data_IF_421320825800
#
_entry.id   IF_421320825800
#
_cell.length_a   1.000
_cell.length_b   1.000
_cell.length_c   1.000
_cell.angle_alpha   90.00
_cell.angle_beta   90.00
_cell.angle_gamma   90.00
#
_symmetry.space_group_name_H-M   'P 1'
#
loop_
_entity.id
_entity.type
_entity.pdbx_description
1 polymer ?
#
# COMPACT_ATOMS: atom_id res chain seq x y z
N UNK A 1 -8.64 5.12 -27.53
CA UNK A 1 -8.75 4.58 -25.38
C UNK A 1 -9.96 4.59 -25.13
N UNK A 2 -11.35 4.16 -25.06
CA UNK A 2 -12.39 5.06 -24.95
C UNK A 2 -12.64 5.08 -23.50
N UNK A 3 -13.24 6.38 -23.09
CA UNK A 3 -13.21 7.31 -21.78
C UNK A 3 -14.61 6.30 -21.59
N UNK A 4 -15.32 5.06 -21.83
CA UNK A 4 -16.66 4.21 -21.43
C UNK A 4 -16.24 3.07 -20.52
N UNK A 5 -15.40 2.79 -19.35
CA UNK A 5 -15.32 2.17 -18.30
C UNK A 5 -15.00 2.26 -16.95
N UNK A 6 -15.00 3.47 -17.02
CA UNK A 6 -15.11 4.24 -15.58
C UNK A 6 -16.37 4.23 -14.83
N UNK A 7 -17.16 3.42 -15.23
CA UNK A 7 -18.61 3.39 -14.42
C UNK A 7 -17.97 2.46 -13.18
N UNK A 8 -18.69 3.63 -11.92
CA UNK A 8 -17.59 3.90 -10.85
C UNK A 8 -17.02 2.32 -10.61
N UNK A 9 -14.96 2.10 -10.62
CA UNK A 9 -14.56 1.37 -9.99
C UNK A 9 -15.10 1.77 -8.33
N UNK A 10 -14.47 0.12 -7.22
CA UNK A 10 -14.66 0.50 -5.86
C UNK A 10 -13.30 0.44 -5.36
N UNK A 11 -12.14 1.54 -5.19
CA UNK A 11 -10.83 1.39 -4.40
C UNK A 11 -10.87 1.58 -2.91
N UNK A 12 -10.43 0.63 -2.41
CA UNK A 12 -10.29 0.47 -0.91
C UNK A 12 -8.54 0.68 -0.87
N UNK A 13 -7.94 1.93 0.21
CA UNK A 13 -6.47 2.24 0.27
C UNK A 13 -6.55 2.54 1.93
N UNK A 14 -5.46 1.23 2.44
CA UNK A 14 -5.65 1.33 3.50
C UNK A 14 -4.32 2.56 4.52
N UNK A 15 -4.28 2.84 5.37
CA UNK A 15 -3.64 3.97 5.69
C UNK A 15 -4.00 5.06 4.79
N UNK A 16 -4.79 5.62 4.30
CA UNK A 16 -5.14 6.51 3.45
C UNK A 16 -5.23 7.77 4.00
N UNK A 17 -5.36 8.34 5.22
CA UNK A 17 -5.58 9.24 5.80
C UNK A 17 -4.19 10.46 5.73
N UNK A 18 -3.14 10.01 5.43
CA UNK A 18 -2.04 10.64 4.88
C UNK A 18 -1.07 10.28 3.87
N UNK A 19 0.06 11.03 3.33
CA UNK A 19 1.19 10.22 3.09
C UNK A 19 0.58 9.74 1.32
N UNK A 20 1.43 8.95 0.89
CA UNK A 20 1.17 8.50 -0.44
C UNK A 20 -0.30 7.95 -0.58
N UNK A 21 -0.59 7.26 0.48
CA UNK A 21 -2.34 6.88 0.27
C UNK A 21 -3.14 7.49 0.50
N UNK A 22 -3.16 8.79 0.81
CA UNK A 22 -3.65 9.85 0.20
C UNK A 22 -3.69 10.73 -0.52
N UNK A 23 -2.41 10.70 -1.38
CA UNK A 23 -2.05 11.02 -3.00
C UNK A 23 -2.70 10.34 -3.62
N UNK A 24 -2.81 8.57 -3.06
CA UNK A 24 -3.44 7.88 -3.93
C UNK A 24 -5.02 7.86 -4.26
N UNK A 25 -5.40 8.08 -3.20
CA UNK A 25 -7.21 8.34 -2.46
C UNK A 25 -7.59 9.84 -3.76
N UNK A 26 -6.13 10.67 -3.51
CA UNK A 26 -6.92 11.99 -4.30
C UNK A 26 -6.92 11.68 -6.13
N UNK A 27 -6.18 10.65 -6.37
CA UNK A 27 -5.49 10.96 -8.30
C UNK A 27 -6.53 9.84 -8.37
N UNK A 28 -7.07 8.84 -7.53
CA UNK A 28 -8.22 8.11 -7.92
C UNK A 28 -9.38 8.42 -7.97
N UNK A 29 -10.07 9.50 -7.03
CA UNK A 29 -11.27 10.32 -7.05
C UNK A 29 -11.19 10.91 -8.36
N UNK A 30 -9.93 11.55 -8.65
CA UNK A 30 -10.05 12.28 -9.88
C UNK A 30 -10.53 11.90 -11.24
N UNK A 31 -10.34 9.92 -10.56
CA UNK A 31 -10.19 9.43 -12.68
C UNK A 31 -11.63 9.19 -12.53
N UNK A 32 -12.57 9.49 -11.58
CA UNK A 32 -13.89 9.17 -11.54
C UNK A 32 -14.01 7.27 -10.48
N UNK A 33 -13.20 7.40 -9.60
CA UNK A 33 -13.59 5.99 -9.02
C UNK A 33 -14.23 6.71 -7.65
N UNK A 34 -14.99 5.39 -6.81
CA UNK A 34 -15.41 5.42 -5.71
C UNK A 34 -13.85 5.08 -4.86
N UNK A 35 -13.66 5.42 -3.92
CA UNK A 35 -12.28 5.77 -2.76
C UNK A 35 -13.17 5.61 -1.19
N UNK A 36 -12.36 4.58 -1.35
CA UNK A 36 -12.74 4.04 0.43
C UNK A 36 -11.70 4.28 1.20
N UNK A 37 -11.40 5.31 2.22
CA UNK A 37 -10.50 6.10 2.98
C UNK A 37 -10.46 5.32 3.97
N UNK A 38 -9.37 3.80 4.19
CA UNK A 38 -9.03 3.19 5.01
C UNK A 38 -8.26 3.40 6.33
N UNK A 39 -8.56 4.17 7.80
CA UNK A 39 -8.09 5.07 8.85
C UNK A 39 -8.31 3.88 9.75
N UNK A 40 -6.95 3.92 10.98
CA UNK A 40 -7.51 3.43 11.92
C UNK A 40 -7.76 4.27 12.80
N UNK A 41 -7.30 5.61 12.59
CA UNK A 41 -8.35 6.54 13.46
C UNK A 41 -9.44 7.06 12.96
N UNK A 42 -10.78 7.10 12.95
CA UNK A 42 -12.02 7.08 12.21
C UNK A 42 -12.37 8.33 12.36
N UNK A 43 -11.71 9.33 13.36
CA UNK A 43 -11.23 10.73 12.70
C UNK A 43 -10.86 11.55 11.82
N UNK A 44 -9.66 10.97 11.82
CA UNK A 44 -8.59 11.35 11.24
C UNK A 44 -8.78 10.60 9.11
N UNK A 45 -9.46 9.84 9.16
CA UNK A 45 -10.39 9.15 8.35
C UNK A 45 -11.02 9.87 7.90
N UNK A 46 -11.99 10.27 8.33
CA UNK A 46 -13.15 10.97 7.94
C UNK A 46 -13.04 12.47 7.85
N UNK A 47 -12.26 13.30 8.23
CA UNK A 47 -11.27 14.43 8.31
C UNK A 47 -10.63 14.54 6.16
N UNK A 48 -10.07 13.09 6.08
CA UNK A 48 -8.82 13.01 4.96
C UNK A 48 -10.77 12.55 3.75
N UNK A 49 -11.53 12.14 4.03
CA UNK A 49 -12.86 11.62 3.14
C UNK A 49 -13.35 12.78 2.96
N UNK A 50 -13.86 13.62 4.00
CA UNK A 50 -14.58 14.75 3.46
C UNK A 50 -13.78 15.89 2.78
N UNK A 51 -12.43 16.05 3.01
CA UNK A 51 -11.38 17.16 2.18
C UNK A 51 -11.79 16.80 0.67
N UNK A 52 -11.59 15.47 0.33
CA UNK A 52 -11.59 15.11 -0.83
C UNK A 52 -13.02 14.74 -1.63
N UNK A 53 -13.94 14.84 -0.94
CA UNK A 53 -15.63 15.30 -1.30
C UNK A 53 -15.69 16.45 -1.31
N UNK A 54 -14.87 17.67 -0.78
CA UNK A 54 -15.28 19.05 -0.92
C UNK A 54 -14.34 19.04 -2.13
N UNK A 55 -13.19 18.69 -2.64
CA UNK A 55 -12.93 18.66 -4.14
C UNK A 55 -13.59 17.56 -5.05
N UNK A 56 -14.84 17.30 -5.35
CA UNK A 56 -15.63 16.57 -6.09
C UNK A 56 -15.68 15.34 -6.53
N UNK A 57 -14.38 14.85 -5.25
CA UNK A 57 -14.37 13.22 -4.98
C UNK A 57 -15.57 12.38 -4.34
N UNK A 58 -15.82 11.33 -5.21
CA UNK A 58 -16.75 10.08 -4.18
C UNK A 58 -16.21 9.03 -3.39
N UNK A 59 -15.80 9.88 -2.24
CA UNK A 59 -15.21 8.94 -1.21
C UNK A 59 -15.71 8.99 0.64
N UNK A 60 -15.28 8.09 0.74
CA UNK A 60 -16.18 7.70 1.90
C UNK A 60 -14.88 6.68 2.92
N UNK A 61 -14.91 7.14 4.17
CA UNK A 61 -13.48 7.03 5.38
C UNK A 61 -14.47 5.33 5.62
N UNK A 62 -13.08 4.36 5.62
CA UNK A 62 -13.39 3.23 6.55
C UNK A 62 -12.86 2.97 7.67
N UNK A 63 -12.72 2.89 8.87
CA UNK A 63 -12.38 2.56 9.82
C UNK A 63 -11.93 1.12 9.79
N UNK A 64 -10.63 1.12 9.74
CA UNK A 64 -9.09 0.19 9.26
C UNK A 64 -8.55 0.16 9.75
N UNK A 65 -7.89 -1.10 11.01
CA UNK A 65 -6.84 -1.13 11.29
C UNK A 65 -6.26 -2.48 10.97
N UNK A 66 -5.35 -2.49 10.41
CA UNK A 66 -4.41 -3.47 9.44
C UNK A 66 -4.22 -4.62 10.34
N UNK A 67 -4.41 -4.08 11.64
CA UNK A 67 -3.51 -5.48 12.85
C UNK A 67 -4.47 -5.71 13.81
N UNK A 68 -5.75 -5.39 13.55
CA UNK A 68 -7.20 -6.03 13.98
C UNK A 68 -7.97 -6.54 12.85
N UNK A 69 -8.22 -7.83 13.07
CA UNK A 69 -8.78 -8.90 12.64
C UNK A 69 -10.28 -7.99 12.70
N UNK A 70 -10.75 -8.02 13.75
CA UNK A 70 -11.90 -7.25 14.12
C UNK A 70 -12.47 -6.12 12.88
N UNK A 71 -11.75 -5.19 12.83
CA UNK A 71 -11.88 -4.21 12.11
C UNK A 71 -12.01 -4.37 10.76
N UNK A 72 -10.75 -5.09 10.21
CA UNK A 72 -11.08 -5.70 9.10
C UNK A 72 -12.12 -6.44 8.46
N UNK A 73 -12.44 -7.07 8.94
CA UNK A 73 -13.90 -7.85 8.70
C UNK A 73 -15.42 -7.29 8.90
N UNK A 74 -15.33 -6.50 9.84
CA UNK A 74 -15.99 -5.30 9.68
C UNK A 74 -15.97 -4.24 8.68
N UNK A 75 -14.88 -3.89 8.36
CA UNK A 75 -14.54 -3.41 6.88
C UNK A 75 -15.20 -3.66 5.52
N UNK A 76 -14.88 -4.96 5.67
CA UNK A 76 -15.23 -5.95 4.16
C UNK A 76 -16.40 -5.68 4.71
N UNK A 77 -17.15 -6.53 5.46
CA UNK A 77 -18.93 -6.65 5.40
C UNK A 77 -19.51 -5.36 5.43
N UNK A 78 -18.36 -3.93 5.79
CA UNK A 78 -19.84 -2.92 5.52
C UNK A 78 -19.47 -2.60 4.10
N UNK A 79 -18.29 -2.71 3.23
CA UNK A 79 -17.92 -3.24 1.48
C UNK A 79 -18.74 -3.83 0.79
N UNK A 80 -19.38 -4.74 1.62
CA UNK A 80 -20.17 -5.78 0.84
C UNK A 80 -21.88 -5.50 1.21
N UNK A 81 -21.91 -4.71 2.24
CA UNK A 81 -23.46 -4.03 2.15
C UNK A 81 -23.62 -2.90 1.46
N UNK A 82 -22.70 -2.28 1.20
CA UNK A 82 -22.92 -0.91 0.79
C UNK A 82 -22.52 -1.06 -1.19
N UNK A 83 -21.37 -1.75 -1.98
CA UNK A 83 -21.04 -1.82 -2.67
C UNK A 83 -20.96 -3.21 -3.11
N UNK A 84 -21.13 -4.21 -2.62
CA UNK A 84 -21.51 -5.41 -2.95
C UNK A 84 -20.17 -5.95 -3.85
N UNK A 85 -19.01 -5.49 -4.03
CA UNK A 85 -18.02 -5.91 -4.59
C UNK A 85 -16.86 -4.78 -4.48
N UNK A 86 -15.40 -5.65 -4.72
CA UNK A 86 -14.23 -4.16 -4.63
C UNK A 86 -13.60 -4.32 -5.95
N UNK A 87 -12.91 -3.58 -6.47
CA UNK A 87 -12.45 -3.56 -7.92
C UNK A 87 -10.80 -3.39 -7.59
N UNK A 88 -10.58 -2.85 -6.60
CA UNK A 88 -8.57 -2.35 -6.00
C UNK A 88 -8.61 -1.92 -5.12
N UNK A 89 -7.63 -3.13 -4.39
CA UNK A 89 -6.94 -3.09 -3.04
C UNK A 89 -5.66 -2.42 -3.44
N UNK A 90 -5.77 -1.57 -2.62
CA UNK A 90 -3.86 -0.56 -2.14
C UNK A 90 -3.72 -1.14 -0.58
N UNK A 91 -2.61 -2.24 -0.47
CA UNK A 91 -2.03 -1.94 0.64
C UNK A 91 -1.01 -1.44 1.35
N UNK A 92 -1.50 -0.31 1.35
CA UNK A 92 -0.58 1.15 1.71
C UNK A 92 -0.33 1.39 3.27
N UNK A 93 -0.89 1.29 3.84
CA UNK A 93 -0.74 0.94 5.64
C UNK A 93 0.89 0.18 5.63
N UNK A 94 1.27 0.98 6.35
CA UNK A 94 2.85 0.57 7.29
C UNK A 94 3.93 1.30 8.36
N UNK A 95 4.86 0.86 8.76
CA UNK A 95 5.58 2.03 9.31
C UNK A 95 6.69 0.89 9.52
N UNK A 96 7.93 2.00 10.22
CA UNK A 96 9.28 2.36 10.00
C UNK A 96 9.51 2.25 11.56
N UNK A 97 10.36 0.94 12.01
CA UNK A 97 11.25 1.61 13.22
C UNK A 97 10.19 1.71 14.63
N UNK A 98 10.57 2.41 15.25
CA UNK A 98 9.66 3.49 16.15
C UNK A 98 9.38 4.50 15.55
N UNK A 99 9.28 5.10 14.62
CA UNK A 99 8.84 5.81 13.65
C UNK A 99 8.82 7.61 13.80
N UNK A 100 10.22 7.33 14.49
CA UNK A 100 10.49 8.74 15.27
C UNK A 100 11.53 9.40 14.77
N UNK A 101 12.34 8.84 13.65
CA UNK A 101 14.14 9.74 13.38
C UNK A 101 13.97 9.19 11.90
N UNK A 102 14.77 9.70 10.79
CA UNK A 102 15.07 9.71 9.69
C UNK A 102 15.77 8.67 9.31
N UNK A 103 16.05 7.52 7.93
CA UNK A 103 16.55 6.55 8.23
C UNK A 103 17.72 6.33 8.53
N UNK A 104 18.31 7.64 8.21
CA UNK A 104 20.16 7.63 8.52
C UNK A 104 20.13 7.46 9.93
N UNK A 105 19.34 7.94 10.64
CA UNK A 105 19.33 7.91 11.96
C UNK A 105 18.80 6.51 13.14
N UNK A 106 18.36 5.98 12.50
CA UNK A 106 17.58 4.67 12.55
C UNK A 106 18.25 3.72 13.10
N UNK A 107 18.84 3.75 14.83
CA UNK A 107 19.78 3.19 14.94
C UNK A 107 18.91 2.12 15.65
N UNK A 108 17.90 2.38 16.30
CA UNK A 108 16.56 1.11 17.00
C UNK A 108 16.41 0.06 15.56
N UNK A 109 16.99 0.23 14.45
CA UNK A 109 16.41 -1.04 13.57
C UNK A 109 18.03 -2.00 13.48
N UNK A 110 19.14 -1.13 14.12
CA UNK A 110 20.36 -2.28 13.78
C UNK A 110 20.40 -3.37 14.43
N UNK A 111 20.30 -4.69 13.19
CA UNK A 111 20.66 -5.55 13.29
C UNK A 111 20.74 -6.05 14.77
N UNK A 112 22.24 -6.20 15.23
CA UNK A 112 23.10 -6.59 16.24
C UNK A 112 22.28 -6.31 17.90
N UNK A 113 21.20 -4.63 17.90
CA UNK A 113 20.71 -3.88 18.73
C UNK A 113 19.42 -4.40 18.92
N UNK A 114 18.26 -4.57 18.13
CA UNK A 114 17.29 -4.40 17.53
C UNK A 114 16.65 -4.63 18.86
N UNK A 115 15.51 -4.01 19.23
CA UNK A 115 14.46 -4.66 20.42
C UNK A 115 13.10 -5.52 19.32
N UNK A 116 12.97 -6.12 19.65
CA UNK A 116 12.54 -7.36 19.06
C UNK A 116 11.07 -7.24 19.53
N UNK A 117 10.54 -6.36 20.00
CA UNK A 117 8.78 -6.31 20.05
C UNK A 117 8.76 -5.20 19.02
N UNK A 118 9.48 -4.05 18.77
CA UNK A 118 9.55 -3.46 17.35
C UNK A 118 9.55 -3.93 16.08
N UNK A 119 10.63 -4.84 16.27
CA UNK A 119 10.58 -6.10 14.83
C UNK A 119 9.05 -6.73 14.73
N UNK A 120 8.43 -7.20 15.74
CA UNK A 120 6.96 -7.80 15.99
C UNK A 120 6.26 -6.80 15.11
N UNK A 121 6.28 -5.58 15.63
CA UNK A 121 5.04 -4.88 15.09
C UNK A 121 5.44 -4.18 13.68
N UNK A 122 6.32 -4.05 13.29
CA UNK A 122 6.80 -4.09 11.82
C UNK A 122 6.33 -5.07 11.36
N UNK A 123 6.62 -6.31 11.41
CA UNK A 123 5.68 -6.96 10.56
C UNK A 123 4.37 -7.46 10.96
N UNK A 124 3.93 -7.39 11.96
CA UNK A 124 2.64 -7.23 12.40
C UNK A 124 1.72 -6.50 11.35
N UNK A 125 2.21 -4.75 11.16
CA UNK A 125 1.67 -4.26 10.53
C UNK A 125 2.00 -4.48 9.06
N UNK A 126 3.12 -4.91 8.72
CA UNK A 126 3.66 -4.84 6.87
C UNK A 126 3.77 -5.87 6.42
N UNK A 127 3.35 -6.99 7.11
CA UNK A 127 3.14 -8.72 6.60
C UNK A 127 1.85 -9.09 6.90
N UNK A 128 1.37 -9.12 7.58
CA UNK A 128 0.64 -10.15 8.96
C UNK A 128 -0.74 -9.04 8.39
N UNK A 129 -1.00 -7.93 8.55
CA UNK A 129 -1.62 -6.80 8.26
C UNK A 129 -2.03 -7.09 6.66
N UNK A 130 -0.89 -7.22 6.19
CA UNK A 130 -1.95 -7.20 4.57
C UNK A 130 -2.20 -8.57 3.72
N UNK A 131 -1.63 -9.64 5.11
CA UNK A 131 -2.18 -10.87 4.71
C UNK A 131 -3.98 -10.97 5.22
N UNK A 132 -4.50 -10.22 6.55
CA UNK A 132 -5.44 -9.50 6.72
C UNK A 132 -6.34 -8.98 5.99
N UNK A 133 -5.79 -8.18 5.69
CA UNK A 133 -6.60 -7.15 4.27
C UNK A 133 -6.98 -7.84 3.43
N UNK A 134 -6.13 -8.29 2.78
CA UNK A 134 -6.20 -8.80 1.36
C UNK A 134 -7.07 -10.38 1.54
N UNK A 135 -7.07 -11.21 2.46
CA UNK A 135 -7.97 -12.16 2.51
C UNK A 135 -9.19 -11.91 3.16
N UNK A 136 -9.21 -11.02 3.84
CA UNK A 136 -11.06 -10.48 3.71
C UNK A 136 -11.39 -9.82 2.87
N UNK A 137 -10.71 -9.39 2.19
CA UNK A 137 -10.87 -8.51 0.85
C UNK A 137 -11.68 -9.04 -0.47
N UNK A 138 -10.53 -10.72 -0.53
CA UNK A 138 -10.89 -11.88 -1.63
C UNK A 138 -12.20 -12.10 -2.29
N UNK A 139 -13.37 -12.18 -1.19
CA UNK A 139 -14.61 -12.15 -1.67
C UNK A 139 -15.08 -11.09 -2.42
N UNK A 140 -14.94 -10.07 -2.18
CA UNK A 140 -15.30 -8.91 -2.82
C UNK A 140 -14.46 -9.01 -3.98
N UNK A 141 -13.02 -9.25 -3.88
CA UNK A 141 -12.37 -8.77 -5.38
C UNK A 141 -12.75 -9.83 -6.40
N UNK A 142 -13.29 -11.14 -6.19
CA UNK A 142 -13.65 -12.13 -7.05
C UNK A 142 -14.93 -11.62 -7.60
N UNK A 143 -15.73 -10.81 -7.36
CA UNK A 143 -16.55 -9.90 -7.80
C UNK A 143 -16.47 -8.72 -8.77
N UNK A 144 -15.17 -8.36 -9.04
CA UNK A 144 -14.88 -7.49 -9.99
C UNK A 144 -14.57 -7.94 -11.20
N UNK A 145 -15.41 -7.28 -12.41
CA UNK A 145 -14.68 -7.55 -13.72
C UNK A 145 -13.18 -7.30 -14.47
N UNK A 146 -12.36 -6.42 -13.14
CA UNK A 146 -10.80 -6.44 -13.34
C UNK A 146 -10.44 -6.45 -11.86
N UNK A 147 -9.90 -6.93 -11.21
CA UNK A 147 -9.51 -6.59 -9.84
C UNK A 147 -8.13 -6.43 -9.88
N UNK A 148 -7.63 -5.82 -8.74
CA UNK A 148 -6.26 -4.68 -8.72
C UNK A 148 -6.13 -5.24 -7.32
N UNK A 149 -4.89 -5.88 -7.22
CA UNK A 149 -4.14 -5.30 -5.75
C UNK A 149 -2.80 -5.21 -5.55
N UNK A 150 -2.16 -3.53 -5.26
CA UNK A 150 -1.56 -3.33 -5.09
C UNK A 150 -0.63 -3.75 -3.72
N UNK A 151 0.55 -3.68 -3.60
CA UNK A 151 1.08 -3.67 -1.72
C UNK A 151 2.38 -2.43 -2.52
N UNK A 152 2.15 -1.22 -1.66
CA UNK A 152 3.60 -0.49 -1.30
C UNK A 152 3.97 -0.84 -0.76
N UNK A 153 5.17 -1.25 -1.42
CA UNK A 153 6.88 -2.04 -0.58
C UNK A 153 7.51 -0.52 -0.93
N UNK A 154 8.62 -1.61 -0.99
CA UNK A 154 9.98 -0.42 -0.97
C UNK A 154 11.08 -1.01 -1.81
N UNK A 155 12.14 -0.17 -2.70
CA UNK A 155 13.18 -0.85 -3.34
C UNK A 155 13.97 -0.60 -2.12
N UNK A 156 13.90 -1.05 -0.60
CA UNK A 156 14.81 -1.19 0.44
C UNK A 156 14.60 -2.94 0.60
N UNK A 157 13.45 -3.30 0.15
CA UNK A 157 12.79 -4.33 0.37
C UNK A 157 13.49 -5.52 -0.75
N UNK A 158 14.43 -4.95 -2.33
CA UNK A 158 14.89 -5.99 -3.04
C UNK A 158 16.75 -5.52 -2.16
N UNK A 159 16.18 -7.74 -2.53
CA UNK A 159 17.69 -7.86 -2.25
C UNK A 159 18.48 -7.83 -3.13
N UNK A 160 18.62 -7.93 -4.37
CA UNK A 160 19.34 -6.92 -5.61
C UNK A 160 19.81 -5.82 -4.92
N UNK A 161 19.00 -5.10 -4.68
CA UNK A 161 19.48 -3.45 -3.90
C UNK A 161 19.72 -3.14 -2.58
N UNK A 162 20.04 -3.83 -2.10
CA UNK A 162 19.92 -3.97 -0.79
C UNK A 162 21.32 -4.85 0.00
N UNK A 163 21.90 -5.29 -0.72
CA UNK A 163 23.22 -5.88 -0.77
C UNK A 163 23.98 -5.47 -1.89
N UNK A 164 23.83 -4.52 -2.69
CA UNK A 164 24.97 -4.12 -3.66
C UNK A 164 25.69 -2.99 -2.39
N UNK A 165 27.02 -3.56 -2.39
CA UNK A 165 27.75 -1.95 -1.52
C UNK A 165 28.26 -0.70 -1.60
N UNK A 166 28.06 -0.62 -3.56
CA UNK A 166 27.79 0.74 -4.12
C UNK A 166 26.40 1.11 -4.21
N UNK A 167 25.59 0.46 -3.73
CA UNK A 167 23.82 0.51 -3.73
C UNK A 167 23.60 1.88 -3.57
N UNK A 168 22.43 2.32 -4.00
CA UNK A 168 21.46 4.23 -3.36
C UNK A 168 21.35 3.98 -1.66
N UNK A 169 21.19 2.61 -0.65
CA UNK A 169 21.55 2.63 0.23
C UNK A 169 22.47 2.72 1.36
N UNK A 170 23.81 2.26 0.41
CA UNK A 170 25.07 2.16 1.34
C UNK A 170 25.16 3.21 2.34
N UNK A 171 24.38 4.61 2.64
CA UNK A 171 24.84 5.56 3.39
C UNK A 171 23.34 5.04 4.47
N UNK A 172 22.72 4.20 4.47
CA UNK A 172 21.29 4.32 5.37
C UNK A 172 22.07 3.35 6.29
N UNK A 173 21.76 3.22 7.53
CA UNK A 173 21.89 2.26 9.10
C UNK A 173 21.21 0.41 8.16
N UNK A 174 21.82 -0.97 9.00
CA UNK A 174 21.22 -1.46 8.18
C UNK A 174 20.08 -1.49 9.40
N UNK A 175 18.96 -2.32 8.61
CA UNK A 175 17.37 -2.79 9.04
C UNK A 175 17.04 -3.85 9.54
N UNK A 176 17.03 -4.29 10.72
CA UNK A 176 16.59 -5.78 10.59
C UNK A 176 14.93 -6.02 10.76
N UNK A 177 14.35 -4.87 10.69
CA UNK A 177 12.98 -4.58 10.77
C UNK A 177 12.10 -3.59 9.70
N UNK A 178 11.79 -3.23 9.12
CA UNK A 178 11.53 -2.54 8.01
C UNK A 178 12.08 -3.20 6.63
N UNK A 179 13.42 -2.86 6.32
CA UNK A 179 13.96 -3.63 4.93
C UNK A 179 13.33 -5.08 5.14
N UNK A 180 13.60 -6.23 6.27
CA UNK A 180 13.26 -7.34 6.36
C UNK A 180 11.57 -7.75 6.22
N UNK A 181 10.66 -6.65 6.23
CA UNK A 181 9.24 -6.51 6.21
C UNK A 181 8.88 -6.38 4.73
N UNK A 182 9.55 -5.21 4.48
CA UNK A 182 9.49 -5.38 2.77
C UNK A 182 9.89 -6.17 1.85
N UNK A 183 11.13 -6.91 1.93
CA UNK A 183 11.58 -8.22 1.48
C UNK A 183 10.48 -9.49 1.38
N UNK A 184 9.96 -9.27 2.80
CA UNK A 184 8.62 -10.62 2.88
C UNK A 184 7.10 -9.68 2.52
N UNK A 185 7.08 -8.90 1.83
CA UNK A 185 5.95 -8.75 1.54
C UNK A 185 5.95 -8.22 -0.13
N UNK A 186 7.38 -8.66 -0.45
CA UNK A 186 7.21 -8.57 -2.14
C UNK A 186 7.34 -10.14 -2.59
N UNK A 187 7.55 -11.21 -0.97
CA UNK A 187 7.59 -12.91 -1.60
C UNK A 187 5.75 -12.87 -1.56
N UNK A 188 5.22 -12.48 -0.57
CA UNK A 188 3.89 -12.36 -0.24
C UNK A 188 3.35 -12.35 -1.83
N UNK A 189 3.45 -10.96 -2.23
CA UNK A 189 3.13 -10.38 -3.71
C UNK A 189 3.00 -11.24 -5.00
N UNK A 190 4.35 -12.11 -4.71
CA UNK A 190 4.63 -13.29 -5.66
C UNK A 190 3.71 -14.02 -5.77
N UNK A 191 3.15 -14.75 -3.94
CA UNK A 191 2.35 -16.06 -3.92
C UNK A 191 0.83 -16.15 -3.89
N UNK A 192 0.76 -14.40 -4.00
CA UNK A 192 -0.77 -13.98 -3.95
C UNK A 192 -1.01 -13.74 -5.64
N UNK A 193 -0.42 -13.42 -6.42
CA UNK A 193 -0.26 -13.71 -7.77
C UNK A 193 -0.33 -14.74 -8.60
N UNK A 194 0.44 -15.76 -7.80
CA UNK A 194 0.47 -17.26 -8.43
C UNK A 194 -0.92 -17.66 -8.14
N UNK A 195 -1.11 -17.30 -7.02
CA UNK A 195 -2.52 -17.76 -6.48
C UNK A 195 -3.34 -17.34 -6.93
N UNK A 196 -3.73 -16.36 -7.03
CA UNK A 196 -4.71 -15.14 -7.43
C UNK A 196 -5.65 -15.44 -9.28
N UNK A 197 -4.09 -15.77 -9.94
CA UNK A 197 -4.27 -15.76 -11.51
C UNK A 197 -5.13 -16.17 -11.66
N UNK A 198 -5.93 -17.24 -11.37
CA UNK A 198 -6.87 -18.23 -11.89
C UNK A 198 -8.30 -17.53 -11.68
N UNK A 199 -8.04 -16.44 -10.89
CA UNK A 199 -9.15 -15.75 -10.30
C UNK A 199 -8.95 -14.19 -11.55
N UNK A 200 -8.07 -14.30 -12.22
CA UNK A 200 -8.19 -12.63 -12.92
C UNK A 200 -7.55 -11.73 -12.32
N UNK A 201 -7.06 -12.10 -10.85
CA UNK A 201 -6.54 -11.04 -10.16
C UNK A 201 -5.27 -10.38 -10.19
N UNK A 202 -5.38 -9.21 -10.41
CA UNK A 202 -3.20 -8.61 -11.15
C UNK A 202 -2.60 -8.11 -9.43
N UNK A 203 -1.79 -8.83 -9.03
CA UNK A 203 -1.62 -8.63 -7.77
C UNK A 203 0.39 -7.89 -8.10
N UNK A 204 1.03 -6.77 -7.73
CA UNK A 204 2.09 -6.00 -7.69
C UNK A 204 3.04 -5.24 -6.93
N UNK A 205 3.85 -5.30 -6.58
CA UNK A 205 4.20 -4.55 -5.37
C UNK A 205 4.45 -2.97 -6.00
N UNK A 206 4.46 -2.30 -5.83
CA UNK A 206 4.62 -0.89 -6.47
C UNK A 206 6.21 -0.05 -5.27
N UNK A 207 7.25 0.31 -5.48
CA UNK A 207 7.84 1.17 -5.10
C UNK A 207 7.86 2.56 -5.51
N UNK A 208 7.42 3.54 -4.02
CA UNK A 208 6.90 4.50 -4.03
C UNK A 208 7.71 5.94 -4.30
N UNK A 209 8.96 5.06 -4.34
CA UNK A 209 10.48 5.88 -3.78
C UNK A 209 10.47 7.09 -2.69
N UNK A 210 11.24 7.54 -2.57
CA UNK A 210 11.77 8.61 -1.44
C UNK A 210 10.75 9.76 -1.04
N UNK A 211 9.72 9.08 -0.40
CA UNK A 211 8.31 10.41 -0.15
C UNK A 211 8.33 11.02 1.25
N UNK A 212 8.54 12.56 0.98
CA UNK A 212 8.59 13.06 2.04
C UNK A 212 7.18 12.73 2.84
N UNK A 213 7.17 12.56 3.97
CA UNK A 213 5.77 11.98 5.00
C UNK A 213 6.41 12.15 6.15
N UNK A 214 5.33 12.19 7.01
CA UNK A 214 5.88 11.23 8.43
C UNK A 214 6.67 9.77 9.26
N UNK A 215 6.91 9.14 7.65
CA UNK A 215 7.45 7.74 8.06
C UNK A 215 8.97 7.94 7.96
N UNK A 216 9.02 8.96 7.11
CA UNK A 216 10.92 9.42 6.99
C UNK A 216 11.06 11.04 7.93
N UNK A 217 10.22 11.08 8.81
CA UNK A 217 10.06 12.51 9.44
C UNK A 217 10.24 13.70 8.12
N UNK A 218 9.55 13.69 7.11
CA UNK A 218 9.79 14.57 6.21
C UNK A 218 11.40 15.05 5.14
N UNK A 219 11.96 13.27 5.51
CA UNK A 219 13.19 14.11 5.07
C UNK A 219 13.00 13.26 3.03
N UNK A 220 12.22 13.05 2.86
CA UNK A 220 12.02 12.51 1.37
C UNK A 220 12.19 14.03 0.23
N UNK A 221 12.78 12.99 -0.93
CA UNK A 221 12.93 14.08 -2.21
C UNK A 221 11.35 14.23 -3.16
N UNK A 222 10.89 13.29 -3.17
CA UNK A 222 9.53 13.15 -3.48
C UNK A 222 8.48 13.83 -2.60
N UNK A 223 7.26 14.20 -3.75
CA UNK A 223 6.03 14.78 -3.06
C UNK A 223 4.82 13.71 -3.07
N UNK A 224 3.66 13.67 -1.80
CA UNK A 224 3.47 12.71 -1.86
C UNK A 224 2.74 11.98 -3.58
N UNK A 225 2.26 12.96 -4.04
CA UNK A 225 1.45 13.02 -5.66
C UNK A 225 2.74 12.38 -6.31
N UNK A 226 4.00 12.81 -6.25
CA UNK A 226 4.84 11.82 -6.86
C UNK A 226 4.80 10.71 -6.76
N UNK A 227 4.94 10.19 -5.56
CA UNK A 227 5.03 8.47 -4.85
C UNK A 227 3.65 7.82 -4.92
N UNK A 228 2.23 8.52 -5.05
CA UNK A 228 1.11 7.91 -5.75
C UNK A 228 0.95 7.53 -7.25
N UNK A 229 2.24 8.23 -8.22
CA UNK A 229 1.70 7.96 -9.33
C UNK A 229 2.21 6.39 -9.70
N UNK A 230 3.28 5.77 -9.08
CA UNK A 230 3.18 4.33 -9.32
C UNK A 230 1.94 3.32 -9.07
N UNK A 231 1.77 3.80 -7.85
CA UNK A 231 0.56 3.27 -6.96
C UNK A 231 -0.55 3.07 -7.81
N UNK A 232 -1.07 4.12 -8.24
CA UNK A 232 -2.07 4.28 -9.50
C UNK A 232 -1.99 3.98 -10.98
N UNK A 233 -0.61 4.28 -10.99
CA UNK A 233 -0.70 3.04 -12.37
C UNK A 233 -0.85 1.97 -12.16
N UNK A 234 -0.35 0.71 -11.07
CA UNK A 234 -0.59 -0.25 -11.06
C UNK A 234 -2.00 -0.48 -10.70
N UNK A 235 -2.32 0.27 -10.03
CA UNK A 235 -4.26 0.17 -9.54
C UNK A 235 -5.08 0.37 -11.08
N UNK A 236 -4.49 0.98 -11.48
CA UNK A 236 -5.83 1.32 -13.17
C UNK A 236 -4.67 0.37 -14.48
N UNK A 237 -4.22 -0.84 -14.24
CA UNK A 237 -3.91 -1.70 -15.14
C UNK A 237 -5.23 -2.83 -16.02
N UNK A 238 -5.06 -2.45 -17.46
CA UNK A 238 -5.65 -3.19 -18.30
C UNK A 238 -5.87 -4.85 -18.08
N UNK A 239 -6.58 -5.48 -18.68
CA UNK A 239 -6.55 -7.01 -18.32
C UNK A 239 -5.28 -7.55 -18.69
N UNK A 240 -4.66 -6.80 -19.40
CA UNK A 240 -3.04 -7.27 -20.29
C UNK A 240 -2.19 -7.06 -19.28
N UNK A 241 -2.31 -6.21 -18.15
CA UNK A 241 -1.63 -5.67 -17.52
C UNK A 241 -0.23 -6.84 -16.57
N UNK A 242 0.86 -6.45 -15.78
CA UNK A 242 1.56 -7.29 -15.57
C UNK A 242 0.88 -7.88 -14.13
N UNK A 243 1.05 -8.74 -13.85
CA UNK A 243 0.99 -9.89 -12.10
C UNK A 243 2.54 -10.59 -11.63
N UNK A 244 2.76 -10.37 -10.46
CA UNK A 244 3.93 -10.91 -9.83
C UNK A 244 5.01 -9.95 -10.38
N UNK A 245 5.08 -8.85 -10.43
CA UNK A 245 5.84 -7.28 -10.65
C UNK A 245 6.25 -6.48 -9.48
N UNK A 246 7.14 -6.27 -9.58
CA UNK A 246 7.85 -5.19 -8.43
C UNK A 246 8.03 -3.84 -9.37
N UNK A 247 7.46 -2.39 -9.53
CA UNK A 247 7.55 -1.63 -9.94
C UNK A 247 8.12 -0.11 -9.24
N UNK A 248 8.60 0.65 -10.03
CA UNK A 248 8.84 2.40 -8.99
C UNK A 248 8.70 3.04 -10.35
N UNK A 249 8.78 4.13 -10.04
CA UNK A 249 8.56 5.12 -11.16
C UNK A 249 9.34 5.22 -12.81
N UNK A 250 10.26 4.25 -12.72
CA UNK A 250 11.32 4.35 -13.66
C UNK A 250 11.09 2.70 -14.70
N UNK A 251 9.86 2.15 -13.91
CA UNK A 251 9.66 0.81 -14.66
C UNK A 251 9.93 -0.38 -13.50
N UNK A 252 10.09 -1.92 -14.37
CA UNK A 252 10.54 -2.98 -13.50
C UNK A 252 11.34 -2.46 -11.87
N UNK A 253 11.82 -3.29 -10.88
CA UNK A 253 12.29 -3.08 -9.96
C UNK A 253 13.34 -4.51 -9.88
N UNK A 254 14.49 -4.47 -9.47
CA UNK A 254 14.81 -5.87 -9.61
C UNK A 254 14.07 -6.37 -7.72
N UNK A 255 14.31 -7.49 -7.84
CA UNK A 255 13.69 -8.52 -6.42
C UNK A 255 14.62 -8.51 -5.51
#
# INVERSE_FOLDING_TARGET
>A
MSEQTTHQKIALITGANKGIGRGAAERLATLGMTVLVGARDPRRGEDAAAALRAAGGDVHAVTLDVTDPVTVREAANGIEERFGRLDVLINNAGITGSGQVSPEDARDQIPSSVDLDMVRAVFETNVFGVITVTNAMLPLLRRSAAPRVVNVSSAAGSLTIASDPNGPFTALLPSAAYTPSKAALNALTVQYANELRKDGILVNAADPGYVDTEINNHSGFLTPAQGAAIVVRLATLGADGPTAGFFGENGPVPW
#
